data_IF_958986854003
#
_entry.id   IF_958986854003
#
_cell.length_a   1.000
_cell.length_b   1.000
_cell.length_c   1.000
_cell.angle_alpha   90.00
_cell.angle_beta   90.00
_cell.angle_gamma   90.00
#
_symmetry.space_group_name_H-M   'P 1'
#
loop_
_entity.id
_entity.type
_entity.pdbx_description
1 polymer ?
#
# COMPACT_ATOMS: atom_id res chain seq x y z
N UNK A 1 15.38 -16.40 -15.09
CA UNK A 1 14.37 -15.33 -15.06
C UNK A 1 14.70 -13.94 -14.82
N UNK A 2 14.57 -12.92 -16.19
CA UNK A 2 14.45 -11.84 -16.55
C UNK A 2 14.11 -10.60 -15.31
N UNK A 3 14.04 -9.64 -15.37
CA UNK A 3 12.92 -8.67 -14.11
C UNK A 3 11.64 -8.77 -14.54
N UNK A 4 11.49 -8.88 -16.37
CA UNK A 4 10.22 -8.41 -17.13
C UNK A 4 9.44 -9.72 -16.67
N UNK A 5 9.79 -10.81 -16.37
CA UNK A 5 9.52 -12.60 -16.46
C UNK A 5 9.05 -12.20 -15.28
N UNK A 6 10.04 -11.98 -13.94
CA UNK A 6 9.56 -11.49 -12.84
C UNK A 6 8.34 -11.09 -12.32
N UNK A 7 8.28 -9.75 -12.64
CA UNK A 7 6.98 -8.82 -12.79
C UNK A 7 5.88 -9.26 -13.53
N UNK A 8 5.82 -9.87 -14.32
CA UNK A 8 5.13 -10.98 -15.32
C UNK A 8 4.35 -12.03 -14.07
N UNK A 9 5.06 -13.08 -13.47
CA UNK A 9 4.40 -13.31 -12.80
C UNK A 9 3.86 -13.37 -11.55
N UNK A 10 4.58 -11.92 -10.81
CA UNK A 10 3.72 -11.05 -9.70
C UNK A 10 2.14 -10.89 -10.37
N UNK A 11 1.88 -10.26 -11.54
CA UNK A 11 0.86 -9.79 -12.10
C UNK A 11 -0.20 -10.85 -11.99
N UNK A 12 0.42 -12.02 -12.57
CA UNK A 12 -0.41 -13.55 -12.60
C UNK A 12 -0.82 -13.56 -11.35
N UNK A 13 0.54 -13.49 -9.92
CA UNK A 13 0.04 -14.14 -9.15
C UNK A 13 -1.36 -13.14 -8.63
N UNK A 14 -1.07 -12.09 -8.36
CA UNK A 14 -2.00 -11.75 -7.89
C UNK A 14 -3.55 -10.88 -8.51
N UNK A 15 -3.50 -11.22 -9.81
CA UNK A 15 -4.82 -11.36 -10.88
C UNK A 15 -5.90 -12.72 -10.15
N UNK A 16 -4.38 -13.65 -9.94
CA UNK A 16 -5.31 -14.92 -9.31
C UNK A 16 -5.89 -14.76 -7.93
N UNK A 17 -5.02 -13.83 -7.15
CA UNK A 17 -5.26 -14.00 -5.48
C UNK A 17 -6.77 -13.56 -5.48
N UNK A 18 -6.65 -12.21 -6.56
CA UNK A 18 -8.30 -11.17 -6.54
C UNK A 18 -9.43 -12.09 -7.35
N UNK A 19 -9.36 -13.12 -7.56
CA UNK A 19 -10.46 -13.89 -7.65
C UNK A 19 -11.27 -14.61 -6.21
N UNK A 20 -10.26 -14.46 -5.36
CA UNK A 20 -11.03 -14.92 -4.13
C UNK A 20 -10.74 -14.63 -3.08
N UNK A 21 -10.86 -13.24 -2.92
CA UNK A 21 -10.31 -11.65 -1.60
C UNK A 21 -10.50 -12.42 -0.32
N UNK A 22 -11.64 -13.17 -0.23
CA UNK A 22 -12.39 -13.42 0.77
C UNK A 22 -11.90 -15.02 1.55
N UNK A 23 -10.86 -16.21 0.61
CA UNK A 23 -10.12 -16.97 1.21
C UNK A 23 -8.47 -16.34 1.55
N UNK A 24 -8.53 -15.11 1.95
CA UNK A 24 -7.12 -15.01 2.62
C UNK A 24 -7.49 -13.93 3.27
N UNK A 25 -7.86 -14.18 4.31
CA UNK A 25 -8.00 -13.71 5.72
C UNK A 25 -7.30 -12.47 5.78
N UNK A 26 -7.54 -11.41 6.71
CA UNK A 26 -7.04 -9.79 7.24
C UNK A 26 -6.02 -10.07 7.95
N UNK A 27 -5.27 -10.17 8.08
CA UNK A 27 -4.20 -10.49 9.57
C UNK A 27 -4.67 -9.68 10.69
N UNK A 28 -5.18 -10.13 11.78
CA UNK A 28 -5.50 -9.13 12.69
C UNK A 28 -4.67 -7.46 13.40
N UNK A 29 -3.74 -7.73 13.24
CA UNK A 29 -2.91 -6.50 13.47
C UNK A 29 -3.65 -5.44 12.25
N UNK A 30 -3.61 -5.94 11.19
CA UNK A 30 -4.69 -4.43 9.89
C UNK A 30 -5.01 -3.72 10.58
N UNK A 31 -6.58 -4.74 11.25
CA UNK A 31 -7.27 -3.38 11.95
C UNK A 31 -7.03 -2.35 13.02
N UNK A 32 -6.08 -3.11 13.88
CA UNK A 32 -5.15 -2.28 15.03
C UNK A 32 -4.53 -1.17 14.46
N UNK A 33 -3.64 -1.57 13.12
CA UNK A 33 -2.42 -0.31 12.47
C UNK A 33 -3.69 0.76 11.70
N UNK A 34 -5.19 0.37 11.21
CA UNK A 34 -6.11 1.52 10.48
C UNK A 34 -6.26 2.53 11.64
N UNK A 35 -6.77 1.67 12.78
CA UNK A 35 -8.03 2.23 13.85
C UNK A 35 -6.47 3.04 14.37
N UNK A 36 -5.24 2.63 14.43
CA UNK A 36 -4.27 3.89 14.88
C UNK A 36 -3.84 4.48 13.98
N UNK A 37 -3.80 4.78 13.03
CA UNK A 37 -3.88 5.91 11.75
C UNK A 37 -5.20 6.71 11.72
N UNK A 38 -6.17 6.25 12.00
CA UNK A 38 -7.37 7.08 11.68
C UNK A 38 -7.43 7.79 12.69
N UNK A 39 -7.47 7.41 14.10
CA UNK A 39 -7.01 7.84 15.69
C UNK A 39 -5.96 8.88 15.54
N UNK A 40 -4.68 9.57 14.54
CA UNK A 40 -3.82 10.15 14.35
C UNK A 40 -4.57 11.02 13.56
N UNK A 41 -4.89 10.68 12.45
CA UNK A 41 -5.75 11.72 11.67
C UNK A 41 -7.00 12.53 12.49
N UNK A 42 -7.74 12.14 12.87
CA UNK A 42 -8.65 13.00 14.81
C UNK A 42 -7.88 13.65 15.46
N UNK A 43 -6.80 13.17 15.68
CA UNK A 43 -6.17 13.87 16.73
C UNK A 43 -5.30 15.51 15.94
N UNK A 44 -4.96 15.06 14.35
CA UNK A 44 -4.30 16.44 13.59
C UNK A 44 -2.90 15.57 14.04
N UNK A 45 -2.26 14.91 14.59
CA UNK A 45 -0.84 14.38 14.35
C UNK A 45 -0.39 13.34 12.93
N UNK A 46 -1.34 13.25 11.95
CA UNK A 46 -1.17 12.95 10.68
C UNK A 46 -2.47 13.79 9.57
N UNK A 47 -1.55 14.00 8.52
CA UNK A 47 -2.55 14.41 7.73
C UNK A 47 -2.27 13.87 6.34
N UNK A 48 -3.33 13.69 4.95
CA UNK A 48 -3.40 13.50 4.29
C UNK A 48 -2.63 14.90 3.29
N UNK A 49 -1.75 13.71 2.47
CA UNK A 49 -0.38 15.11 1.81
C UNK A 49 -1.19 14.25 0.23
N UNK A 50 -1.35 15.36 -0.73
CA UNK A 50 -1.71 14.93 -2.05
C UNK A 50 -0.36 14.47 -2.69
N UNK A 51 -0.70 13.43 -3.61
CA UNK A 51 0.43 12.26 -3.93
C UNK A 51 0.74 12.80 -4.96
N UNK A 52 0.87 14.00 -5.81
CA UNK A 52 1.35 14.55 -6.64
C UNK A 52 2.83 15.40 -5.86
N UNK A 53 2.26 15.98 -5.04
CA UNK A 53 3.03 16.95 -3.80
C UNK A 53 4.18 15.92 -3.36
N UNK A 54 3.97 14.87 -3.24
CA UNK A 54 4.70 14.15 -2.31
C UNK A 54 5.54 13.21 -3.13
N UNK A 55 5.14 13.17 -4.33
CA UNK A 55 6.03 12.21 -5.22
C UNK A 55 6.93 13.29 -5.76
N UNK A 56 7.15 14.84 -6.08
CA UNK A 56 7.65 15.47 -6.51
C UNK A 56 8.68 15.83 -5.09
N UNK A 57 8.42 16.10 -4.15
CA UNK A 57 8.93 16.09 -2.49
C UNK A 57 10.33 14.94 -2.34
N UNK A 58 10.06 13.84 -2.60
CA UNK A 58 10.67 12.43 -3.03
C UNK A 58 11.58 12.40 -4.19
N UNK A 59 11.40 13.11 -4.64
CA UNK A 59 12.28 12.83 -6.34
C UNK A 59 13.07 14.24 -5.89
N UNK A 60 13.14 15.30 -5.53
CA UNK A 60 13.90 16.16 -5.29
C UNK A 60 14.66 16.13 -4.14
N UNK A 61 14.36 15.00 -3.20
CA UNK A 61 15.45 14.84 -2.04
C UNK A 61 16.14 13.80 -2.56
N UNK A 62 16.16 12.74 -3.11
CA UNK A 62 16.31 11.31 -3.68
C UNK A 62 17.37 10.97 -4.88
N UNK A 63 16.86 12.07 -5.80
CA UNK A 63 17.72 12.18 -7.12
C UNK A 63 18.62 13.74 -6.92
#
# INVERSE_FOLDING_TARGET
MGTAEKLRALEELWDNLLKQPDAIPTPGWHDDVLAEREAGVRQGEARFDDWRSVRKRLRDRFN
#
